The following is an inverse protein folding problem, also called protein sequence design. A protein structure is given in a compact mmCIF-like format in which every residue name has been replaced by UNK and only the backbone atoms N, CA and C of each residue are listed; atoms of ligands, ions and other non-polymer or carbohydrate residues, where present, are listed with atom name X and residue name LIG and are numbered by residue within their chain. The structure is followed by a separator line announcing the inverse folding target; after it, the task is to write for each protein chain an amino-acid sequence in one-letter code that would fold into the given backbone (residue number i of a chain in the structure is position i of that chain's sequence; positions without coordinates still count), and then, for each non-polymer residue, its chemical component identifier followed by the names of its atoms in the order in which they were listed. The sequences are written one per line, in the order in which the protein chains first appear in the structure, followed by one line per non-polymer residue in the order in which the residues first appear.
data_IF_289322793448
#
_entry.id   IF_289322793448
#
_cell.length_a   1.000
_cell.length_b   1.000
_cell.length_c   1.000
_cell.angle_alpha   90.00
_cell.angle_beta   90.00
_cell.angle_gamma   90.00
#
_symmetry.space_group_name_H-M   'P 1'
#
loop_
_entity.id
_entity.type
_entity.pdbx_description
1 polymer ?
#
# COMPACT_ATOMS: atom_id res chain seq x y z
N UNK A 1 2.54 -8.75 3.73
CA UNK A 1 1.88 -8.79 5.19
C UNK A 1 3.01 -7.94 6.11
N UNK A 2 4.33 -8.66 5.97
CA UNK A 2 5.17 -7.96 7.14
C UNK A 2 6.04 -6.58 6.78
N UNK A 3 5.25 -6.27 5.53
CA UNK A 3 5.84 -4.70 5.57
C UNK A 3 5.14 -3.68 6.18
N UNK A 4 3.69 -3.45 5.46
CA UNK A 4 2.99 -2.42 6.64
C UNK A 4 2.84 -3.07 8.17
N UNK A 5 3.08 -3.89 8.66
CA UNK A 5 2.85 -4.30 10.12
C UNK A 5 4.36 -3.91 10.78
N UNK A 6 6.03 -3.53 10.16
CA UNK A 6 6.92 -3.23 10.06
C UNK A 6 6.18 -1.70 10.02
N UNK A 7 5.84 -0.62 9.19
CA UNK A 7 5.51 0.88 8.79
C UNK A 7 4.12 0.60 10.07
N UNK A 8 3.46 0.01 10.50
CA UNK A 8 2.62 0.64 11.46
C UNK A 8 3.24 0.58 12.61
N UNK A 9 4.24 -0.33 13.47
CA UNK A 9 5.04 -0.75 14.21
C UNK A 9 6.17 1.00 14.45
N UNK A 10 6.88 1.19 13.60
CA UNK A 10 7.75 2.69 12.99
C UNK A 10 6.69 3.38 13.85
N UNK A 11 5.42 3.77 12.95
CA UNK A 11 4.72 5.21 13.02
C UNK A 11 3.83 5.28 14.63
N UNK A 12 3.66 3.84 15.31
CA UNK A 12 3.15 3.58 16.54
C UNK A 12 4.65 4.34 17.28
N UNK A 13 5.36 3.01 17.47
CA UNK A 13 6.67 3.04 18.94
C UNK A 13 7.39 3.96 18.50
N UNK A 14 7.81 4.32 17.12
CA UNK A 14 9.24 5.60 17.10
C UNK A 14 8.29 6.61 17.01
N UNK A 15 7.65 7.00 16.04
CA UNK A 15 6.95 8.61 15.64
C UNK A 15 6.31 8.24 16.71
N UNK A 16 5.56 8.01 17.75
CA UNK A 16 4.19 7.95 18.74
C UNK A 16 3.03 8.26 18.37
N UNK A 17 2.66 7.97 17.11
CA UNK A 17 1.53 8.32 16.64
C UNK A 17 0.73 7.01 16.38
N UNK A 18 -0.20 6.52 17.07
CA UNK A 18 -0.36 5.00 17.10
C UNK A 18 -1.97 5.33 16.46
N UNK A 19 -2.49 6.62 16.16
CA UNK A 19 -3.90 7.03 15.36
C UNK A 19 -3.34 7.04 13.93
N UNK A 20 -2.06 7.41 13.66
CA UNK A 20 -1.44 7.02 11.90
C UNK A 20 -1.26 6.06 11.77
N UNK A 21 -0.95 5.43 12.59
CA UNK A 21 -0.25 3.63 12.86
C UNK A 21 -2.03 2.86 12.22
N UNK A 22 -2.82 3.22 13.08
CA UNK A 22 -4.62 2.74 12.87
C UNK A 22 -4.66 3.26 11.39
N UNK A 23 -4.65 4.70 11.36
CA UNK A 23 -5.34 4.58 9.71
C UNK A 23 -4.53 4.09 8.60
N UNK A 24 -3.55 3.83 8.40
CA UNK A 24 -2.47 3.45 7.64
C UNK A 24 -2.88 1.96 7.27
N UNK A 25 -3.26 1.02 8.41
CA UNK A 25 -3.98 -0.11 8.47
C UNK A 25 -5.17 -0.04 7.69
N UNK A 26 -6.03 0.77 8.39
CA UNK A 26 -7.09 0.92 7.93
C UNK A 26 -7.42 1.05 6.51
N UNK A 27 -6.76 1.90 5.58
CA UNK A 27 -6.60 2.52 4.28
C UNK A 27 -5.80 1.64 3.75
N UNK A 28 -5.53 0.40 3.89
CA UNK A 28 -4.90 -0.49 3.45
C UNK A 28 -6.10 -1.45 3.24
N UNK A 29 -6.09 -1.77 4.27
CA UNK A 29 -7.35 -2.53 4.35
C UNK A 29 -8.12 -2.62 3.61
N UNK A 30 -8.84 -1.20 2.90
CA UNK A 30 -10.04 -0.98 2.25
C UNK A 30 -9.20 -0.98 0.82
N UNK A 31 -7.48 -0.50 0.58
CA UNK A 31 -7.57 -0.74 -0.69
C UNK A 31 -7.28 -1.80 -1.24
N UNK A 32 -6.55 -2.92 -0.44
CA UNK A 32 -6.35 -4.21 -0.65
C UNK A 32 -8.24 -4.88 -1.18
N UNK A 33 -8.95 -4.62 -0.12
CA UNK A 33 -10.21 -5.03 -0.38
C UNK A 33 -10.66 -4.44 -1.67
N UNK A 34 -11.12 -2.90 -2.21
CA UNK A 34 -10.88 -2.65 -3.22
C UNK A 34 -10.16 -3.02 -4.35
N UNK A 35 -9.02 -3.64 -4.73
CA UNK A 35 -8.26 -4.40 -5.47
C UNK A 35 -9.06 -5.56 -5.73
N UNK A 36 -9.24 -6.52 -4.55
CA UNK A 36 -9.88 -7.56 -4.68
C UNK A 36 -11.02 -7.13 -5.69
N UNK A 37 -11.97 -6.85 -5.34
CA UNK A 37 -13.51 -6.78 -6.53
C UNK A 37 -12.77 -6.23 -8.09
N UNK A 38 -11.66 -5.09 -8.22
CA UNK A 38 -11.40 -4.84 -9.54
C UNK A 38 -9.57 -4.46 -9.11
N UNK A 39 -9.31 -5.72 -9.46
CA UNK A 39 -7.39 -4.91 -9.64
C UNK A 39 -7.15 -4.57 -10.84
N UNK A 40 -8.00 -4.36 -11.94
CA UNK A 40 -7.49 -3.58 -13.31
C UNK A 40 -8.13 -2.34 -13.00
N UNK A 41 -8.36 -1.64 -11.77
CA UNK A 41 -8.93 -0.19 -11.79
C UNK A 41 -7.77 0.88 -12.05
N UNK A 42 -6.36 0.22 -11.63
CA UNK A 42 -5.67 0.85 -11.80
C UNK A 42 -4.22 0.36 -12.75
N UNK A 43 -3.74 1.77 -13.69
CA UNK A 43 -3.07 1.88 -14.73
C UNK A 43 -1.58 0.70 -14.73
N UNK A 44 -1.24 0.24 -15.68
CA UNK A 44 0.42 0.14 -15.50
C UNK A 44 1.21 1.02 -15.04
N UNK A 45 2.41 0.93 -14.28
CA UNK A 45 2.67 1.98 -13.88
C UNK A 45 3.57 2.43 -15.38
N UNK A 46 3.87 3.89 -15.30
CA UNK A 46 5.08 4.61 -16.52
C UNK A 46 6.14 4.19 -16.72
N UNK A 47 6.62 3.20 -15.28
CA UNK A 47 8.35 3.19 -15.46
C UNK A 47 8.55 1.61 -16.41
N UNK A 48 9.08 1.99 -17.11
CA UNK A 48 9.15 1.21 -18.31
C UNK A 48 10.12 -0.37 -17.45
N UNK A 49 10.29 -0.68 -16.94
CA UNK A 49 10.74 -2.01 -16.00
C UNK A 49 9.77 -2.14 -15.06
N UNK A 50 9.10 -1.23 -14.85
CA UNK A 50 8.05 -2.06 -13.77
C UNK A 50 6.86 -2.48 -15.24
N UNK A 51 6.51 -1.76 -15.86
CA UNK A 51 5.57 -2.39 -17.14
C UNK A 51 5.58 -3.32 -17.62
N UNK A 52 7.27 -3.53 -17.90
CA UNK A 52 7.81 -4.67 -18.66
C UNK A 52 7.59 -6.04 -17.32
N UNK A 53 7.68 -5.97 -16.18
CA UNK A 53 7.05 -6.80 -15.53
C UNK A 53 5.80 -7.06 -14.90
N UNK A 54 5.07 -6.14 -15.37
CA UNK A 54 2.93 -6.28 -15.31
C UNK A 54 2.83 -5.76 -13.99
N UNK A 55 3.97 -5.11 -13.24
CA UNK A 55 3.57 -4.74 -11.67
C UNK A 55 2.72 -3.58 -11.63
N UNK A 56 2.01 -3.37 -11.19
CA UNK A 56 0.51 -2.20 -10.54
C UNK A 56 0.93 -1.61 -9.19
N UNK A 57 0.93 -0.52 -9.01
CA UNK A 57 1.13 0.22 -7.85
C UNK A 57 -0.11 0.90 -6.92
N UNK A 58 -0.45 0.97 -6.20
CA UNK A 58 -1.60 2.01 -5.57
C UNK A 58 -0.80 2.54 -4.31
N UNK A 59 -1.10 3.88 -4.57
CA UNK A 59 -0.41 4.95 -3.19
C UNK A 59 -1.37 4.58 -1.91
N UNK A 60 -1.28 4.64 -0.87
CA UNK A 60 -2.19 4.11 0.04
C UNK A 60 -1.02 5.21 1.42
N UNK A 61 -1.83 6.19 1.44
CA UNK A 61 -0.91 7.42 2.20
C UNK A 61 0.15 7.63 1.59
N UNK A 62 1.43 7.37 2.58
CA UNK A 62 2.76 8.07 1.79
C UNK A 62 3.61 7.01 1.50
N UNK A 63 2.80 5.26 1.41
CA UNK A 63 3.47 4.08 0.82
C UNK A 63 3.11 3.73 -0.60
N UNK A 64 3.56 2.82 -1.14
CA UNK A 64 3.62 2.24 -2.14
C UNK A 64 3.17 1.18 -2.40
N UNK A 65 1.83 0.23 -2.41
CA UNK A 65 1.72 -0.69 -2.46
C UNK A 65 2.23 -1.25 -3.53
N UNK A 66 2.98 -2.68 -4.32
CA UNK A 66 2.88 -2.77 -5.53
C UNK A 66 1.87 -4.56 -5.17
N UNK A 67 1.55 -4.57 -6.84
CA UNK A 67 0.81 -6.02 -7.17
C UNK A 67 1.36 -6.17 -8.37
N UNK A 68 0.82 -7.71 -8.67
CA UNK A 68 0.67 -8.01 -9.78
C UNK A 68 -0.61 -8.98 -10.53
#
# INVERSE_FOLDING_TARGET
EHDIMRAADYIEFTLKNPNAADNLLDAATEQIGSLADLPQKFHLVDDPVLASWGIRFVIINNYLAFYT
#
